data_IF_189290493511
#
_entry.id   IF_189290493511
#
_cell.length_a   1.000
_cell.length_b   1.000
_cell.length_c   1.000
_cell.angle_alpha   90.00
_cell.angle_beta   90.00
_cell.angle_gamma   90.00
#
_symmetry.space_group_name_H-M   'P 1'
#
loop_
_entity.id
_entity.type
_entity.pdbx_description
1 polymer ?
#
# COMPACT_ATOMS: atom_id res chain seq x y z
N UNK A 1 11.74 4.37 -6.19
CA UNK A 1 10.73 5.64 -6.11
C UNK A 1 11.79 6.72 -6.33
N UNK A 2 11.51 7.76 -7.05
CA UNK A 2 12.36 8.88 -7.00
C UNK A 2 12.48 9.63 -5.82
N UNK A 3 11.64 9.93 -5.23
CA UNK A 3 11.07 10.89 -3.97
C UNK A 3 10.80 12.53 -4.36
N UNK A 4 11.29 12.98 -3.12
CA UNK A 4 10.90 14.94 -3.27
C UNK A 4 12.00 15.43 -2.82
N UNK A 5 12.78 16.24 -4.03
CA UNK A 5 14.07 16.38 -3.24
C UNK A 5 13.72 18.07 -2.50
N UNK A 6 12.40 18.54 -2.05
CA UNK A 6 12.29 19.77 -0.80
C UNK A 6 11.25 19.12 -0.15
N UNK A 7 10.35 20.39 0.73
CA UNK A 7 9.42 20.11 1.35
C UNK A 7 7.83 20.26 0.28
N UNK A 8 7.60 19.53 0.27
CA UNK A 8 6.06 19.01 -0.14
C UNK A 8 5.24 17.47 -0.84
N UNK A 9 4.57 17.51 -1.31
CA UNK A 9 4.09 16.00 -0.98
C UNK A 9 3.93 15.76 -2.77
N UNK A 10 4.15 14.13 -2.97
CA UNK A 10 4.02 14.02 -4.28
C UNK A 10 3.33 12.13 -3.98
N UNK A 11 2.45 12.08 -5.23
CA UNK A 11 1.43 10.99 -5.47
C UNK A 11 2.46 9.85 -6.31
N UNK A 12 2.17 8.77 -5.77
CA UNK A 12 2.96 7.47 -6.86
C UNK A 12 1.69 6.24 -7.10
N UNK A 13 1.29 6.02 -8.29
CA UNK A 13 0.45 4.46 -7.89
C UNK A 13 1.13 3.63 -9.27
N UNK A 14 0.81 2.60 -8.66
CA UNK A 14 1.24 1.74 -9.54
C UNK A 14 0.10 0.29 -9.64
N UNK A 15 -0.25 -0.39 -10.09
CA UNK A 15 -0.74 -1.36 -10.28
C UNK A 15 0.32 -2.78 -10.50
N UNK A 16 -0.41 -4.07 -9.84
CA UNK A 16 0.50 -5.34 -9.50
C UNK A 16 -0.19 -6.67 -10.04
N UNK A 17 -0.18 -7.46 -10.37
CA UNK A 17 -0.73 -8.79 -10.29
C UNK A 17 -0.45 -9.50 -9.05
N UNK A 18 -1.41 -10.31 -8.47
CA UNK A 18 -1.43 -11.74 -7.68
C UNK A 18 -2.35 -12.76 -8.02
N UNK A 19 -1.36 -13.98 -8.06
CA UNK A 19 -2.43 -15.15 -7.91
C UNK A 19 -1.99 -16.24 -6.85
N UNK A 20 -2.91 -16.06 -5.85
CA UNK A 20 -2.59 -17.22 -4.40
C UNK A 20 -3.28 -18.22 -5.07
N UNK A 21 -2.78 -19.37 -4.71
CA UNK A 21 -3.32 -20.87 -4.88
C UNK A 21 -4.92 -20.56 -3.81
N UNK A 22 -5.99 -21.33 -4.15
CA UNK A 22 -6.97 -21.31 -3.61
C UNK A 22 -7.37 -21.85 -2.22
N UNK A 23 -6.59 -22.94 -1.95
CA UNK A 23 -6.19 -23.76 -0.87
C UNK A 23 -5.87 -23.14 -0.02
N UNK A 24 -4.85 -21.84 0.05
CA UNK A 24 -4.05 -21.55 0.81
C UNK A 24 -4.66 -20.03 1.50
N UNK A 25 -4.17 -19.91 2.57
CA UNK A 25 -4.28 -18.39 3.24
C UNK A 25 -2.79 -18.42 3.31
N UNK A 26 -2.61 -16.77 2.59
CA UNK A 26 -1.59 -16.18 2.65
C UNK A 26 -1.53 -14.50 3.18
N UNK A 27 -1.01 -14.45 4.42
CA UNK A 27 -1.71 -13.33 5.15
C UNK A 27 -0.33 -12.37 4.43
N UNK A 28 -1.07 -11.34 3.46
CA UNK A 28 -0.07 -10.51 2.60
C UNK A 28 0.20 -8.75 3.94
N UNK A 29 1.45 -8.57 3.45
CA UNK A 29 1.21 -6.48 3.97
C UNK A 29 2.16 -6.11 3.09
N UNK A 30 2.19 -4.71 3.17
CA UNK A 30 3.30 -3.83 2.79
C UNK A 30 4.17 -3.31 3.91
N UNK A 31 5.81 -3.57 3.18
CA UNK A 31 6.68 -3.02 4.47
C UNK A 31 6.64 -1.47 3.47
N UNK A 32 7.12 -0.37 4.56
CA UNK A 32 7.62 1.10 4.05
C UNK A 32 8.68 1.09 5.03
N UNK A 33 9.69 1.98 4.32
CA UNK A 33 11.08 2.33 5.03
C UNK A 33 11.52 3.48 4.67
N UNK A 34 12.25 3.95 5.11
CA UNK A 34 13.41 5.41 5.09
C UNK A 34 14.17 5.62 5.85
N UNK A 35 15.57 6.11 5.31
CA UNK A 35 16.67 6.27 5.41
C UNK A 35 16.40 6.96 6.84
N UNK A 36 17.43 6.88 8.02
CA UNK A 36 17.19 7.36 9.09
C UNK A 36 17.32 9.04 9.03
N UNK A 37 16.37 9.74 10.47
CA UNK A 37 16.00 11.09 10.11
C UNK A 37 15.23 11.54 9.25
N UNK A 38 15.10 10.67 8.14
CA UNK A 38 13.88 10.80 7.35
C UNK A 38 12.64 11.71 7.83
N UNK A 39 12.55 12.58 7.55
CA UNK A 39 10.72 13.33 8.37
C UNK A 39 10.04 13.53 7.19
N UNK A 40 9.49 12.44 6.93
CA UNK A 40 8.36 12.24 6.33
C UNK A 40 7.10 11.44 6.61
N UNK A 41 6.14 12.03 6.00
CA UNK A 41 4.51 11.14 6.47
C UNK A 41 4.41 10.22 5.04
N UNK A 42 3.85 9.33 5.14
CA UNK A 42 3.24 8.19 4.02
C UNK A 42 1.65 7.87 4.46
N UNK A 43 0.48 8.05 3.25
CA UNK A 43 -0.68 7.83 3.50
C UNK A 43 -0.15 6.63 2.47
N UNK A 44 -0.77 5.39 2.64
CA UNK A 44 -0.62 4.06 1.95
C UNK A 44 -2.34 3.65 1.19
N UNK A 45 -2.41 3.42 0.36
CA UNK A 45 -3.68 3.26 -0.11
C UNK A 45 -3.38 1.63 -1.24
N UNK A 46 -4.94 1.11 -1.15
CA UNK A 46 -4.63 -0.52 -1.60
C UNK A 46 -6.16 -0.17 -2.48
N UNK A 47 -6.42 -0.46 -3.61
CA UNK A 47 -7.40 -0.62 -3.94
C UNK A 47 -8.55 0.59 -3.73
N UNK A 48 -7.68 2.10 -3.38
CA UNK A 48 -8.88 3.17 -3.03
C UNK A 48 -9.12 3.35 -1.67
N UNK A 49 -8.62 1.68 -0.89
CA UNK A 49 -8.70 2.37 0.50
C UNK A 49 -7.64 3.17 1.02
N UNK A 50 -7.76 3.66 2.10
CA UNK A 50 -6.38 4.07 2.81
C UNK A 50 -6.32 3.26 3.95
N UNK A 51 -5.36 2.63 3.96
CA UNK A 51 -4.60 0.88 5.05
C UNK A 51 -3.66 1.26 5.90
N UNK A 52 -2.69 2.26 5.89
CA UNK A 52 -1.85 2.95 6.73
C UNK A 52 -1.15 4.20 6.38
N UNK A 53 -0.80 4.82 7.82
CA UNK A 53 -0.05 5.94 7.83
C UNK A 53 1.44 5.61 8.64
N UNK A 54 2.05 6.01 7.68
CA UNK A 54 3.84 5.46 8.25
C UNK A 54 4.27 7.18 8.44
N UNK A 55 5.14 6.93 9.62
CA UNK A 55 5.52 8.61 10.00
C UNK A 55 7.25 7.87 10.08
N UNK A 56 8.05 8.15 9.33
CA UNK A 56 9.79 7.81 9.41
C UNK A 56 10.33 7.47 10.56
N UNK A 57 9.89 9.77 11.41
CA UNK A 57 10.47 9.85 12.53
C UNK A 57 9.84 9.58 13.46
N UNK A 58 8.73 9.12 13.77
CA UNK A 58 7.75 8.88 15.05
C UNK A 58 7.80 7.10 15.13
N UNK A 59 7.65 6.38 13.93
CA UNK A 59 6.89 4.79 14.00
C UNK A 59 5.99 4.38 15.30
N UNK A 60 6.03 3.11 15.72
CA UNK A 60 7.12 2.16 15.19
C UNK A 60 6.47 1.58 14.37
N UNK A 61 5.60 1.56 13.34
CA UNK A 61 5.15 0.52 12.67
C UNK A 61 5.75 0.58 11.12
N UNK A 62 6.05 -0.12 10.76
CA UNK A 62 6.99 -0.24 9.12
C UNK A 62 6.17 -1.30 8.20
N UNK A 63 5.61 -2.36 9.22
CA UNK A 63 4.51 -3.32 8.19
C UNK A 63 3.20 -3.17 8.36
N UNK A 64 2.25 -3.02 7.23
CA UNK A 64 1.08 -3.14 7.25
C UNK A 64 -0.08 -4.28 6.29
N UNK A 65 -0.46 -5.28 7.07
CA UNK A 65 -1.36 -6.56 6.78
C UNK A 65 -2.56 -5.89 5.82
N UNK A 66 -2.29 -6.00 4.56
CA UNK A 66 -3.36 -6.08 3.75
C UNK A 66 -4.71 -7.25 3.56
N UNK A 67 -5.74 -7.15 4.10
CA UNK A 67 -6.79 -8.27 4.43
C UNK A 67 -7.35 -8.78 3.20
N UNK A 68 -7.53 -10.28 2.75
CA UNK A 68 -8.23 -10.60 1.66
C UNK A 68 -9.74 -9.54 1.22
N UNK A 69 -10.08 -9.26 0.39
CA UNK A 69 -10.92 -8.76 -0.13
C UNK A 69 -11.08 -6.81 0.03
N UNK A 70 -9.91 -6.72 0.64
CA UNK A 70 -8.83 -5.16 0.22
C UNK A 70 -8.27 -5.65 -1.05
N UNK A 71 -6.82 -6.35 -0.29
CA UNK A 71 -6.28 -6.83 -1.47
C UNK A 71 -6.85 -8.15 -2.47
N UNK A 72 -6.91 -7.83 -3.29
CA UNK A 72 -7.35 -8.77 -4.05
C UNK A 72 -6.28 -10.07 -4.57
N UNK A 73 -6.32 -11.04 -4.26
CA UNK A 73 -5.56 -12.10 -4.06
C UNK A 73 -5.32 -13.13 -4.94
N UNK A 74 -6.35 -13.02 -5.80
CA UNK A 74 -6.10 -13.61 -7.25
C UNK A 74 -6.60 -12.39 -8.21
N UNK A 75 -5.77 -11.44 -8.82
CA UNK A 75 -6.34 -10.74 -9.55
C UNK A 75 -5.11 -9.19 -9.27
N UNK A 76 -5.51 -8.37 -10.39
CA UNK A 76 -4.97 -6.63 -10.36
C UNK A 76 -5.43 -6.29 -8.64
N UNK A 77 -4.34 -5.27 -8.51
CA UNK A 77 -4.10 -4.98 -7.19
C UNK A 77 -3.93 -3.15 -8.02
N UNK A 78 -4.36 -1.74 -7.25
CA UNK A 78 -3.67 -0.71 -7.44
C UNK A 78 -3.21 -0.53 -5.90
N UNK A 79 -1.67 -0.07 -5.97
CA UNK A 79 -1.15 0.71 -5.04
C UNK A 79 -0.76 2.11 -5.07
N UNK A 80 -1.43 3.10 -4.30
CA UNK A 80 -0.86 4.05 -4.20
C UNK A 80 -0.41 4.62 -2.90
N UNK A 81 0.51 5.89 -3.28
CA UNK A 81 1.39 5.77 -2.08
C UNK A 81 1.22 7.96 -1.90
N UNK A 82 0.98 8.49 -1.10
CA UNK A 82 1.16 9.92 -1.07
C UNK A 82 2.75 10.44 -0.18
N UNK A 83 3.40 11.06 -0.88
CA UNK A 83 4.54 10.55 -0.07
C UNK A 83 4.78 12.63 0.76
N UNK A 84 4.38 12.81 1.82
CA UNK A 84 4.46 13.81 2.35
C UNK A 84 6.21 14.52 3.46
N UNK A 85 7.13 14.90 2.24
CA UNK A 85 8.06 15.33 2.87
C UNK A 85 8.25 16.30 3.78
N UNK A 86 8.77 16.88 4.93
CA UNK A 86 8.09 17.76 6.19
C UNK A 86 9.37 18.75 6.19
N UNK A 87 10.34 18.78 5.25
CA UNK A 87 11.62 19.28 5.41
C UNK A 87 11.88 20.23 4.18
N UNK A 88 12.82 20.69 3.99
CA UNK A 88 13.69 21.39 2.98
C UNK A 88 14.75 20.30 2.43
N UNK A 89 15.34 19.25 2.87
CA UNK A 89 15.52 17.72 2.65
C UNK A 89 15.00 17.38 2.06
N UNK A 90 13.71 17.35 1.41
CA UNK A 90 13.11 15.95 0.70
C UNK A 90 12.89 14.87 1.79
N UNK A 91 12.51 14.01 1.28
CA UNK A 91 12.34 12.70 1.37
C UNK A 91 12.29 11.56 0.22
N UNK A 92 12.80 10.43 0.52
CA UNK A 92 12.69 8.98 0.13
C UNK A 92 12.51 8.18 0.85
N UNK A 93 11.47 7.31 0.04
CA UNK A 93 11.40 5.34 0.61
C UNK A 93 12.37 4.74 0.13
N UNK A 94 13.08 4.54 1.50
CA UNK A 94 14.12 3.35 1.34
C UNK A 94 13.89 1.68 0.75
N UNK A 95 12.48 1.87 1.31
CA UNK A 95 12.01 -0.11 0.66
C UNK A 95 10.54 0.82 0.82
N UNK A 96 9.93 -0.10 -0.55
CA UNK A 96 8.55 -0.40 -0.73
C UNK A 96 8.32 -1.45 -1.23
N UNK A 97 8.07 -2.89 -0.47
CA UNK A 97 7.83 -3.60 -0.76
C UNK A 97 6.60 -4.73 -0.37
N UNK A 98 6.32 -6.20 -1.06
CA UNK A 98 4.94 -6.56 -0.46
C UNK A 98 5.57 -7.81 -0.17
N UNK A 99 5.16 -8.23 1.35
CA UNK A 99 5.92 -8.89 2.47
C UNK A 99 4.83 -10.25 2.45
N UNK A 100 4.69 -11.37 2.25
CA UNK A 100 4.07 -12.45 3.28
C UNK A 100 4.56 -13.16 4.85
N UNK A 101 3.73 -12.53 5.03
CA UNK A 101 3.90 -12.91 6.41
C UNK A 101 4.11 -14.44 6.83
N UNK A 102 3.17 -15.59 6.08
CA UNK A 102 3.30 -16.87 6.24
C UNK A 102 2.12 -17.48 5.03
N UNK A 103 2.28 -18.98 4.69
CA UNK A 103 1.40 -19.78 4.01
C UNK A 103 1.05 -20.90 4.88
N UNK A 104 -0.35 -20.96 4.99
CA UNK A 104 -1.05 -21.90 5.67
C UNK A 104 -2.21 -22.97 4.51
N UNK A 105 -2.30 -23.48 4.55
CA UNK A 105 -3.52 -24.53 4.49
C UNK A 105 -4.79 -24.55 4.76
N UNK A 106 -5.92 -23.85 4.25
CA UNK A 106 -7.07 -23.62 4.54
C UNK A 106 -8.44 -24.18 3.99
N UNK A 107 -9.25 -24.77 5.05
CA UNK A 107 -10.69 -24.79 4.34
C UNK A 107 -11.16 -23.69 3.46
N UNK A 108 -11.06 -22.47 4.09
CA UNK A 108 -11.59 -21.32 4.19
C UNK A 108 -11.38 -21.19 2.40
N UNK A 109 -12.66 -20.44 1.78
CA UNK A 109 -12.09 -20.14 0.36
C UNK A 109 -11.51 -18.68 -0.37
N UNK A 110 -10.46 -18.11 0.53
CA UNK A 110 -9.90 -17.28 0.63
C UNK A 110 -9.47 -16.75 -0.51
N UNK A 111 -9.32 -17.30 -1.64
CA UNK A 111 -9.26 -17.09 -3.25
C UNK A 111 -11.02 -16.71 -4.03
N UNK A 112 -11.71 -17.36 -3.49
CA UNK A 112 -13.33 -16.63 -3.56
C UNK A 112 -13.63 -15.52 -2.92
N UNK A 113 -13.31 -14.79 -2.04
CA UNK A 113 -13.28 -13.29 -1.42
C UNK A 113 -12.76 -12.47 -2.85
N UNK A 114 -14.53 -11.82 -3.37
CA UNK A 114 -14.26 -11.04 -4.67
C UNK A 114 -14.55 -9.41 -3.63
N UNK A 115 -13.43 -8.53 -4.03
CA UNK A 115 -13.64 -6.91 -3.37
C UNK A 115 -14.21 -6.31 -4.14
N UNK A 116 -14.78 -6.42 -6.00
CA UNK A 116 -14.58 -6.09 -7.04
C UNK A 116 -15.47 -4.67 -6.84
N UNK A 117 -16.91 -5.16 -6.34
CA UNK A 117 -17.95 -4.43 -5.95
C UNK A 117 -18.14 -3.13 -5.30
N UNK A 118 -17.32 -3.16 -4.12
CA UNK A 118 -16.74 -2.35 -2.93
C UNK A 118 -15.43 -1.56 -3.54
N UNK A 119 -14.78 -1.68 -4.82
CA UNK A 119 -13.66 -1.13 -4.99
C UNK A 119 -13.95 -0.60 -6.46
N UNK A 120 -14.66 0.53 -6.38
CA UNK A 120 -14.98 1.44 -7.48
C UNK A 120 -13.95 1.82 -8.33
N UNK A 121 -13.84 1.95 -9.50
CA UNK A 121 -12.66 2.47 -10.09
C UNK A 121 -12.69 3.92 -10.06
N UNK A 122 -11.40 4.77 -10.61
CA UNK A 122 -11.65 6.14 -11.16
C UNK A 122 -12.57 6.87 -11.52
N UNK A 123 -13.01 7.63 -11.12
CA UNK A 123 -14.27 8.57 -12.38
C UNK A 123 -13.39 10.11 -12.16
N UNK A 124 -13.48 10.61 -12.74
CA UNK A 124 -13.56 12.14 -12.89
C UNK A 124 -14.41 12.66 -12.35
N UNK A 125 -13.61 14.04 -11.39
CA UNK A 125 -14.52 14.13 -10.34
C UNK A 125 -14.10 15.73 -10.38
N UNK A 126 -13.16 16.57 -11.08
CA UNK A 126 -12.90 18.02 -11.36
C UNK A 126 -13.68 18.82 -11.55
N UNK A 127 -15.22 18.94 -12.00
CA UNK A 127 -15.65 19.56 -11.01
C UNK A 127 -16.39 19.85 -9.93
N UNK A 128 -15.60 19.45 -8.94
CA UNK A 128 -15.38 19.53 -7.77
C UNK A 128 -14.10 20.25 -7.27
N UNK A 129 -13.50 20.50 -8.08
CA UNK A 129 -12.26 20.81 -7.50
C UNK A 129 -12.46 22.54 -7.67
#
# INVERSE_FOLDING_TARGET
>A
MDGVSTSGIKWYTTTFDLKVNQDLDVPIGVELGAPAKTVARVLLFVNGYQHGKYVSHIGPQTLFPLPPGILNTDGENTLSIALWAQTDAGAKLSTVRLFEYARYESGFGFGKISGRRLQPTWQDRSRYA
#
